data_IF_260097411450
#
_entry.id   IF_260097411450
#
_cell.length_a   1.000
_cell.length_b   1.000
_cell.length_c   1.000
_cell.angle_alpha   90.00
_cell.angle_beta   90.00
_cell.angle_gamma   90.00
#
_symmetry.space_group_name_H-M   'P 1'
#
loop_
_entity.id
_entity.type
_entity.pdbx_description
1 polymer ?
#
# COMPACT_ATOMS: atom_id res chain seq x y z
N UNK A 1 -11.56 -16.42 26.45
CA UNK A 1 -12.17 -18.19 26.01
C UNK A 1 -11.63 -17.46 24.67
N UNK A 2 -11.07 -18.97 23.94
CA UNK A 2 -10.55 -18.70 22.25
C UNK A 2 -11.66 -18.96 21.69
N UNK A 3 -12.16 -18.17 20.72
CA UNK A 3 -13.13 -18.01 20.18
C UNK A 3 -12.80 -19.15 18.66
N UNK A 4 -13.22 -20.78 19.10
CA UNK A 4 -13.21 -21.58 18.43
C UNK A 4 -14.37 -21.60 16.87
N UNK A 5 -14.31 -20.76 16.30
CA UNK A 5 -14.89 -20.58 14.90
C UNK A 5 -14.19 -21.14 14.26
N UNK A 6 -14.37 -21.72 13.39
CA UNK A 6 -13.78 -21.73 11.58
C UNK A 6 -12.48 -21.12 11.72
N UNK A 7 -11.31 -21.89 11.11
CA UNK A 7 -10.06 -21.24 10.83
C UNK A 7 -10.29 -20.07 9.39
N UNK A 8 -10.09 -19.25 9.59
CA UNK A 8 -9.98 -18.56 8.33
C UNK A 8 -9.31 -17.83 7.50
N UNK A 9 -8.97 -18.73 6.21
CA UNK A 9 -7.53 -19.14 5.43
C UNK A 9 -7.99 -17.77 3.93
N UNK A 10 -7.49 -16.60 4.71
CA UNK A 10 -7.30 -15.63 3.43
C UNK A 10 -6.32 -16.19 2.25
N UNK A 11 -6.94 -16.25 0.99
CA UNK A 11 -5.77 -16.24 -0.23
C UNK A 11 -5.39 -15.45 0.22
N UNK A 12 -3.70 -15.81 -0.66
CA UNK A 12 -2.65 -14.83 -0.64
C UNK A 12 -2.51 -14.17 -1.85
N UNK A 13 -1.84 -13.08 -1.79
CA UNK A 13 -1.60 -12.34 -3.44
C UNK A 13 0.32 -11.74 -3.43
N UNK A 14 0.78 -12.73 -4.09
CA UNK A 14 2.29 -11.86 -4.54
C UNK A 14 2.27 -10.97 -5.35
N UNK A 15 3.12 -9.90 -4.93
CA UNK A 15 3.69 -8.79 -5.61
C UNK A 15 3.76 -8.81 -6.60
N UNK A 16 3.58 -8.24 -7.50
CA UNK A 16 3.70 -8.08 -8.93
C UNK A 16 5.29 -7.02 -8.65
N UNK A 17 6.58 -7.15 -9.42
CA UNK A 17 8.00 -6.58 -9.59
C UNK A 17 7.97 -5.76 -10.70
N UNK A 18 7.81 -4.76 -10.46
CA UNK A 18 8.09 -3.70 -11.76
C UNK A 18 9.97 -3.25 -12.10
N UNK A 19 10.66 -3.61 -10.89
CA UNK A 19 12.11 -3.42 -10.43
C UNK A 19 12.65 -3.81 -12.40
N UNK A 20 13.70 -3.00 -12.91
CA UNK A 20 14.39 -2.56 -14.02
C UNK A 20 13.26 -2.37 -15.34
N UNK A 21 12.12 -2.19 -14.98
CA UNK A 21 10.89 -1.43 -15.92
C UNK A 21 11.45 -0.07 -16.59
N UNK A 22 11.45 0.27 -17.43
CA UNK A 22 11.10 1.66 -17.52
C UNK A 22 10.13 2.23 -17.42
N UNK A 23 10.24 3.32 -17.03
CA UNK A 23 9.60 4.62 -16.75
C UNK A 23 8.57 5.10 -17.54
N UNK A 24 8.85 4.91 -18.86
CA UNK A 24 7.42 5.08 -19.45
C UNK A 24 6.43 3.77 -19.85
N UNK A 25 6.67 2.63 -19.02
CA UNK A 25 6.41 1.41 -19.16
C UNK A 25 5.50 1.68 -17.54
N UNK A 26 5.94 1.77 -16.99
CA UNK A 26 5.41 1.98 -15.57
C UNK A 26 3.87 1.84 -14.87
N UNK A 27 3.35 2.50 -15.66
CA UNK A 27 2.15 3.34 -16.06
C UNK A 27 1.25 1.42 -16.46
N UNK A 28 1.64 1.63 -17.58
CA UNK A 28 1.03 -0.25 -17.98
C UNK A 28 1.52 -1.01 -17.15
N UNK A 29 2.10 -1.64 -16.74
CA UNK A 29 2.89 -2.10 -15.47
C UNK A 29 2.01 -2.46 -14.29
N UNK A 30 1.54 -1.35 -13.93
CA UNK A 30 0.36 -0.90 -12.84
C UNK A 30 -0.67 -1.03 -12.92
N UNK A 31 -1.14 -0.65 -14.39
CA UNK A 31 -2.26 -1.12 -14.85
C UNK A 31 -2.35 -2.56 -15.07
N UNK A 32 -1.92 -3.44 -15.37
CA UNK A 32 -1.58 -4.69 -15.41
C UNK A 32 -1.29 -5.82 -13.80
N UNK A 33 -1.10 -4.75 -13.14
CA UNK A 33 -1.17 -5.51 -11.46
C UNK A 33 -2.22 -5.21 -10.74
N UNK A 34 -2.92 -3.87 -11.05
CA UNK A 34 -4.54 -3.85 -10.81
C UNK A 34 -5.17 -4.72 -11.40
N UNK A 35 -4.89 -4.38 -12.29
CA UNK A 35 -6.07 -6.17 -12.96
C UNK A 35 -5.99 -7.30 -12.72
N UNK A 36 -4.64 -7.64 -12.28
CA UNK A 36 -4.29 -8.97 -11.31
C UNK A 36 -4.98 -9.08 -10.03
N UNK A 37 -4.88 -7.84 -9.58
CA UNK A 37 -5.32 -7.41 -7.88
C UNK A 37 -6.46 -7.76 -7.70
N UNK A 38 -7.34 -7.17 -8.89
CA UNK A 38 -8.94 -7.17 -8.95
C UNK A 38 -9.46 -8.94 -9.29
N UNK A 39 -8.89 -9.31 -9.96
CA UNK A 39 -8.46 -10.89 -10.44
C UNK A 39 -8.32 -11.73 -9.31
N UNK A 40 -7.37 -11.50 -8.08
CA UNK A 40 -7.64 -12.22 -6.88
C UNK A 40 -8.73 -11.67 -6.23
N UNK A 41 -8.84 -10.43 -5.83
CA UNK A 41 -9.66 -9.97 -4.93
C UNK A 41 -11.32 -10.66 -4.83
N UNK A 42 -11.50 -11.81 -6.24
CA UNK A 42 -12.53 -12.38 -6.43
C UNK A 42 -12.64 -13.58 -5.55
N UNK A 43 -11.40 -14.15 -5.52
CA UNK A 43 -10.86 -15.39 -4.75
C UNK A 43 -10.97 -14.52 -3.34
N UNK A 44 -10.55 -13.74 -2.87
CA UNK A 44 -10.46 -13.30 -1.56
C UNK A 44 -11.97 -13.40 -1.24
N UNK A 45 -13.34 -12.84 -2.01
CA UNK A 45 -14.24 -12.56 -1.91
C UNK A 45 -15.39 -13.79 -1.86
N UNK A 46 -14.84 -14.57 -2.52
CA UNK A 46 -15.55 -16.21 -2.54
C UNK A 46 -15.03 -16.64 -1.08
N UNK A 47 -13.74 -16.69 -0.07
CA UNK A 47 -13.62 -16.97 0.64
C UNK A 47 -13.77 -16.51 2.12
N UNK A 48 -14.06 -15.22 2.10
CA UNK A 48 -14.95 -14.42 2.99
C UNK A 48 -16.30 -15.62 3.05
N UNK A 49 -17.21 -15.36 2.00
CA UNK A 49 -18.24 -15.43 2.01
C UNK A 49 -18.77 -17.11 2.37
N UNK A 50 -17.87 -17.92 1.99
CA UNK A 50 -17.62 -19.34 2.42
C UNK A 50 -18.07 -19.30 3.84
N UNK A 51 -16.65 -18.73 4.14
CA UNK A 51 -16.75 -18.99 6.23
C UNK A 51 -17.24 -18.03 6.66
N UNK A 52 -17.85 -17.04 6.26
CA UNK A 52 -19.21 -16.36 6.92
C UNK A 52 -20.17 -17.39 6.82
N UNK A 53 -20.31 -17.98 5.76
CA UNK A 53 -21.17 -19.47 5.85
C UNK A 53 -21.43 -20.20 7.27
N UNK A 54 -19.91 -20.80 6.81
CA UNK A 54 -19.48 -21.94 7.95
C UNK A 54 -19.76 -21.14 9.72
N UNK A 55 -18.86 -20.11 9.73
CA UNK A 55 -19.10 -19.28 11.12
C UNK A 55 -20.79 -19.06 11.35
N UNK A 56 -21.46 -18.60 10.44
CA UNK A 56 -22.89 -19.17 10.75
C UNK A 56 -23.30 -20.55 11.25
N UNK A 57 -23.20 -21.38 10.56
CA UNK A 57 -23.79 -22.81 11.24
C UNK A 57 -23.08 -22.93 12.04
N UNK A 58 -21.73 -22.91 12.25
CA UNK A 58 -21.33 -23.13 13.60
C UNK A 58 -21.81 -22.05 15.25
N UNK A 59 -22.37 -21.04 14.61
CA UNK A 59 -23.22 -20.49 15.71
C UNK A 59 -24.72 -20.73 16.07
N UNK A 60 -25.23 -21.49 15.01
CA UNK A 60 -26.26 -22.24 14.86
C UNK A 60 -26.45 -23.77 15.78
N UNK A 61 -25.20 -24.23 15.49
CA UNK A 61 -25.03 -25.76 16.11
C UNK A 61 -24.86 -25.62 17.22
N UNK A 62 -24.19 -24.22 17.62
CA UNK A 62 -23.42 -24.17 19.19
C UNK A 62 -24.59 -23.54 19.82
N UNK A 63 -25.52 -23.00 19.43
CA UNK A 63 -26.67 -22.26 19.65
C UNK A 63 -26.18 -20.88 20.40
N UNK A 64 -25.29 -20.18 19.63
CA UNK A 64 -24.46 -18.97 20.21
C UNK A 64 -25.51 -18.12 19.02
N UNK A 65 -25.59 -16.71 19.90
CA UNK A 65 -25.65 -15.32 19.17
C UNK A 65 -24.86 -15.10 18.16
N UNK A 66 -26.04 -14.78 17.00
CA UNK A 66 -25.44 -14.13 15.47
C UNK A 66 -24.60 -12.82 15.59
N UNK A 67 -23.00 -13.38 15.16
CA UNK A 67 -22.15 -11.78 15.02
C UNK A 67 -22.32 -11.41 13.90
N UNK A 68 -22.12 -9.96 13.87
CA UNK A 68 -22.16 -9.00 12.72
C UNK A 68 -21.12 -9.67 12.01
N UNK A 69 -21.27 -10.23 10.60
CA UNK A 69 -20.34 -10.52 9.68
C UNK A 69 -20.48 -9.52 8.50
N UNK A 70 -21.64 -8.80 8.31
CA UNK A 70 -22.06 -8.02 6.97
C UNK A 70 -20.84 -7.71 6.29
N UNK A 71 -20.05 -6.46 6.71
CA UNK A 71 -18.38 -6.11 5.99
C UNK A 71 -17.71 -7.29 5.32
N UNK A 72 -17.43 -8.43 6.04
CA UNK A 72 -17.19 -9.50 5.06
C UNK A 72 -17.77 -10.14 3.93
N UNK A 73 -19.37 -9.76 3.72
CA UNK A 73 -20.34 -10.15 2.83
C UNK A 73 -20.38 -8.96 1.30
N UNK A 74 -19.89 -7.70 1.93
CA UNK A 74 -20.28 -6.49 1.00
C UNK A 74 -19.05 -6.11 0.26
N UNK A 75 -17.86 -6.89 0.66
CA UNK A 75 -16.95 -6.30 -0.43
C UNK A 75 -15.28 -7.11 0.23
N UNK A 76 -14.37 -7.01 -0.37
CA UNK A 76 -13.23 -7.82 -0.36
C UNK A 76 -12.29 -7.09 0.77
N UNK A 77 -11.84 -7.96 1.81
CA UNK A 77 -11.22 -6.88 2.73
C UNK A 77 -9.77 -7.32 3.17
N UNK A 78 -8.74 -6.75 3.89
CA UNK A 78 -7.67 -6.85 4.30
C UNK A 78 -7.28 -7.57 5.15
N UNK A 79 -8.26 -7.48 5.99
CA UNK A 79 -8.39 -8.78 7.50
C UNK A 79 -8.13 -10.20 7.39
N UNK A 80 -7.13 -10.25 7.85
CA UNK A 80 -6.72 -11.83 8.51
C UNK A 80 -7.56 -12.75 8.99
N UNK A 81 -7.83 -12.18 10.04
CA UNK A 81 -8.29 -12.82 11.80
C UNK A 81 -9.94 -12.00 11.69
N UNK A 82 -11.12 -12.20 11.26
CA UNK A 82 -12.79 -11.41 11.10
C UNK A 82 -13.47 -11.52 12.52
N UNK A 83 -12.67 -12.61 13.57
CA UNK A 83 -13.42 -12.80 15.13
C UNK A 83 -13.28 -11.51 15.94
N UNK A 84 -12.33 -10.41 15.65
CA UNK A 84 -11.94 -9.61 16.69
C UNK A 84 -12.43 -7.97 16.05
N UNK A 85 -13.87 -8.30 15.45
CA UNK A 85 -14.81 -7.14 14.71
C UNK A 85 -13.77 -5.79 14.36
N UNK A 86 -12.49 -6.18 13.99
CA UNK A 86 -11.64 -5.61 12.84
C UNK A 86 -12.03 -5.91 11.55
N UNK A 87 -12.48 -5.00 10.79
CA UNK A 87 -12.78 -5.15 9.41
C UNK A 87 -11.94 -3.97 8.68
N UNK A 88 -10.94 -4.43 7.53
CA UNK A 88 -10.26 -3.20 6.81
C UNK A 88 -10.80 -3.48 5.26
N UNK A 89 -12.68 -3.02 5.01
CA UNK A 89 -12.79 -3.01 3.63
C UNK A 89 -10.93 -2.21 2.73
N UNK A 90 -11.47 -2.95 1.15
CA UNK A 90 -10.15 -2.48 0.16
C UNK A 90 -11.31 -1.54 -0.53
N UNK A 91 -11.38 -0.44 -0.85
CA UNK A 91 -11.77 0.69 -1.53
C UNK A 91 -11.51 0.57 -2.95
N UNK A 92 -12.56 -0.21 -3.38
CA UNK A 92 -12.34 -1.19 -4.92
C UNK A 92 -12.72 0.15 -5.68
N UNK A 93 -13.61 1.14 -5.70
CA UNK A 93 -14.53 1.94 -6.14
C UNK A 93 -13.50 3.53 -6.72
N UNK A 94 -12.72 3.51 -5.78
CA UNK A 94 -11.46 4.51 -5.85
C UNK A 94 -10.50 4.38 -7.03
N UNK A 95 -10.01 3.28 -6.72
CA UNK A 95 -8.97 2.26 -8.09
C UNK A 95 -9.89 1.89 -9.58
N UNK A 96 -10.41 2.76 -10.16
CA UNK A 96 -11.16 1.84 -11.06
C UNK A 96 -10.00 0.78 -12.34
N UNK A 97 -10.75 0.23 -12.74
CA UNK A 97 -9.80 -0.93 -14.23
C UNK A 97 -9.04 0.02 -15.22
N UNK A 98 -10.08 0.71 -15.27
CA UNK A 98 -9.58 1.52 -16.82
C UNK A 98 -9.32 3.24 -17.14
N UNK A 99 -8.51 3.23 -15.26
CA UNK A 99 -8.25 4.75 -14.96
C UNK A 99 -6.99 4.39 -16.01
N UNK A 100 -6.65 5.78 -16.57
CA UNK A 100 -5.22 5.74 -17.41
C UNK A 100 -4.28 5.75 -15.92
N UNK A 101 -4.48 6.54 -15.14
CA UNK A 101 -3.73 6.26 -13.84
C UNK A 101 -4.38 5.99 -12.71
N UNK A 102 -3.72 4.60 -12.24
CA UNK A 102 -4.47 3.76 -11.47
C UNK A 102 -4.21 4.26 -10.17
N UNK A 103 -5.36 5.59 -9.03
CA UNK A 103 -5.38 6.25 -8.05
C UNK A 103 -4.79 5.11 -7.09
N UNK A 104 -3.52 4.42 -7.13
CA UNK A 104 -3.22 3.96 -6.10
C UNK A 104 -2.49 4.71 -4.92
N UNK A 105 -2.26 4.09 -3.59
CA UNK A 105 -1.42 5.11 -2.85
C UNK A 105 0.02 4.34 -2.94
N UNK A 106 1.04 4.81 -2.80
CA UNK A 106 2.45 5.34 -2.92
C UNK A 106 2.86 4.75 -1.55
N UNK A 107 4.25 4.22 -1.08
CA UNK A 107 5.14 4.41 -0.47
C UNK A 107 6.69 4.13 -1.25
N UNK A 108 7.09 4.86 -0.55
CA UNK A 108 8.43 5.61 -0.87
C UNK A 108 9.48 5.18 0.00
N UNK A 109 10.49 4.44 -0.76
CA UNK A 109 11.50 3.87 0.81
C UNK A 109 12.79 3.20 0.02
N UNK A 110 13.63 2.29 1.28
CA UNK A 110 14.84 1.88 0.47
C UNK A 110 14.37 0.71 0.02
N UNK A 111 15.21 0.15 -1.18
CA UNK A 111 14.99 -0.67 -1.81
C UNK A 111 15.21 -2.24 -0.71
N UNK A 112 16.05 -2.01 -0.09
CA UNK A 112 16.31 -3.22 1.27
C UNK A 112 14.67 -3.44 2.25
N UNK A 113 14.10 -2.25 2.42
CA UNK A 113 12.78 -1.86 3.15
C UNK A 113 11.96 -2.69 2.34
N UNK A 114 11.80 -1.90 1.17
CA UNK A 114 10.61 -2.46 0.14
C UNK A 114 10.71 -3.91 -0.19
N UNK A 115 12.07 -4.31 -0.28
CA UNK A 115 12.50 -6.06 -0.20
C UNK A 115 11.69 -6.89 0.60
N UNK A 116 12.08 -6.39 2.12
CA UNK A 116 11.43 -7.08 3.23
C UNK A 116 10.37 -6.55 3.45
N UNK A 117 9.57 -5.96 3.18
CA UNK A 117 8.06 -5.66 2.63
C UNK A 117 7.15 -6.45 2.11
N UNK A 118 7.60 -6.93 0.72
CA UNK A 118 7.15 -7.61 -0.30
C UNK A 118 7.34 -8.78 0.03
N UNK A 119 8.59 -9.81 0.56
CA UNK A 119 8.74 -11.19 0.89
C UNK A 119 7.71 -11.18 2.97
N UNK A 120 7.89 -10.27 3.15
CA UNK A 120 7.34 -10.58 4.84
C UNK A 120 5.75 -10.67 4.61
N UNK A 121 5.11 -10.04 3.76
CA UNK A 121 4.09 -9.22 3.09
C UNK A 121 3.29 -8.19 4.41
N UNK A 122 3.84 -7.52 5.07
CA UNK A 122 3.87 -6.48 6.08
C UNK A 122 4.45 -5.21 6.00
N UNK A 123 4.07 -4.64 6.78
CA UNK A 123 4.41 -3.19 6.85
C UNK A 123 5.30 -3.19 8.06
N UNK A 124 5.58 -3.62 9.25
CA UNK A 124 5.95 -3.80 10.37
C UNK A 124 7.47 -4.03 10.39
N UNK A 125 8.07 -4.31 9.23
CA UNK A 125 9.73 -3.90 9.17
C UNK A 125 10.03 -2.89 8.80
N UNK A 126 9.31 -2.00 8.34
CA UNK A 126 9.27 -0.39 8.46
C UNK A 126 10.03 0.73 9.53
N UNK A 127 10.84 0.89 9.72
CA UNK A 127 11.51 1.48 10.25
C UNK A 127 10.68 2.95 10.70
N UNK A 128 10.84 3.56 11.89
CA UNK A 128 10.07 4.54 12.41
C UNK A 128 10.54 5.93 12.21
N UNK A 129 11.46 5.82 11.39
CA UNK A 129 12.00 6.93 11.08
C UNK A 129 11.16 7.40 9.17
N UNK A 130 10.56 6.61 8.76
CA UNK A 130 9.70 6.32 7.97
C UNK A 130 8.16 6.79 8.61
N UNK A 131 7.89 5.76 9.35
CA UNK A 131 6.62 4.98 10.04
C UNK A 131 6.91 5.22 11.59
N UNK A 132 6.17 6.45 11.35
CA UNK A 132 6.66 6.73 13.36
C UNK A 132 4.94 6.22 14.16
N UNK A 133 4.56 5.29 13.68
CA UNK A 133 4.05 4.09 14.69
C UNK A 133 2.44 4.31 13.88
N UNK A 134 2.67 4.59 12.59
CA UNK A 134 1.65 4.98 11.24
C UNK A 134 1.97 4.94 9.68
N UNK A 135 1.32 3.97 8.74
CA UNK A 135 2.02 4.05 7.63
C UNK A 135 1.62 5.21 7.07
N UNK A 136 2.82 5.67 6.40
CA UNK A 136 2.87 6.98 5.11
C UNK A 136 2.58 6.67 3.92
N UNK A 137 1.51 7.02 3.50
CA UNK A 137 1.64 6.66 1.99
C UNK A 137 1.15 7.76 0.89
N UNK A 138 1.07 7.93 0.13
CA UNK A 138 1.23 9.20 -1.20
C UNK A 138 0.30 8.94 -2.48
N UNK A 139 -0.50 10.09 -2.73
CA UNK A 139 -1.32 9.73 -3.73
C UNK A 139 -0.31 10.56 -4.91
N UNK A 140 0.88 9.82 -5.03
CA UNK A 140 2.09 10.18 -5.83
C UNK A 140 2.58 9.15 -7.06
N UNK A 141 2.42 9.24 -8.54
CA UNK A 141 2.71 8.52 -9.39
C UNK A 141 4.15 8.37 -9.53
N UNK A 142 4.84 6.84 -9.42
CA UNK A 142 6.06 6.73 -10.01
C UNK A 142 6.93 7.55 -11.20
N UNK A 143 5.86 7.53 -11.60
CA UNK A 143 6.18 7.69 -13.54
C UNK A 143 5.89 9.03 -13.57
N UNK A 144 5.41 9.85 -12.59
CA UNK A 144 5.14 11.20 -13.14
C UNK A 144 6.93 11.99 -13.43
N UNK A 145 7.19 12.80 -14.32
CA UNK A 145 8.22 13.09 -15.04
C UNK A 145 8.58 14.25 -14.17
N UNK A 146 7.56 14.93 -12.87
CA UNK A 146 8.11 15.93 -12.17
C UNK A 146 8.37 15.26 -10.75
N UNK A 147 7.68 14.38 -10.54
CA UNK A 147 8.37 13.98 -8.64
C UNK A 147 9.66 14.08 -8.96
N UNK A 148 10.23 14.25 -7.26
CA UNK A 148 11.62 14.35 -7.20
C UNK A 148 11.93 13.95 -5.81
N UNK A 149 12.94 13.17 -5.63
CA UNK A 149 13.65 12.37 -4.24
C UNK A 149 12.68 13.70 -3.19
N UNK A 150 13.62 15.18 -3.36
CA UNK A 150 13.75 16.10 -2.55
C UNK A 150 12.14 16.13 -1.99
N UNK A 151 11.28 16.35 -3.64
CA UNK A 151 9.40 16.46 -2.92
C UNK A 151 8.89 15.10 -2.11
N UNK A 152 9.24 14.08 -2.47
CA UNK A 152 9.06 13.20 -1.18
C UNK A 152 9.78 13.41 -0.01
N UNK A 153 10.97 13.45 0.06
CA UNK A 153 11.46 13.86 1.04
C UNK A 153 10.79 14.77 2.46
N UNK A 154 10.49 15.94 1.74
CA UNK A 154 9.82 17.14 2.16
C UNK A 154 8.37 16.63 2.72
N UNK A 155 7.62 15.64 2.07
CA UNK A 155 6.00 14.99 2.47
C UNK A 155 6.44 13.85 3.85
N UNK A 156 7.23 13.66 3.61
CA UNK A 156 8.04 12.99 4.97
C UNK A 156 8.18 13.43 5.88
N UNK A 157 9.04 14.95 5.63
CA UNK A 157 9.26 16.08 6.96
C UNK A 157 8.27 16.61 7.30
N UNK A 158 7.50 16.66 6.32
CA UNK A 158 5.81 17.38 7.08
C UNK A 158 5.29 16.97 8.15
N UNK A 159 5.66 15.36 7.91
CA UNK A 159 5.05 14.20 8.66
C UNK A 159 5.81 13.76 10.04
N UNK A 160 7.07 14.86 10.66
CA UNK A 160 8.25 14.49 11.31
C UNK A 160 8.84 13.72 11.24
N UNK A 161 9.23 12.82 9.94
CA UNK A 161 10.23 11.77 9.49
C UNK A 161 10.95 12.50 9.11
N UNK A 162 11.66 13.92 10.30
CA UNK A 162 12.65 14.75 9.55
C UNK A 162 13.96 14.13 9.07
N UNK A 163 14.43 13.30 9.65
CA UNK A 163 15.42 12.50 9.25
C UNK A 163 15.57 11.17 7.86
N UNK A 164 14.30 11.34 6.89
CA UNK A 164 14.39 10.81 5.98
C UNK A 164 15.05 11.73 4.44
N UNK A 165 16.02 10.78 4.58
CA UNK A 165 17.29 11.29 3.93
C UNK A 165 17.13 10.89 1.96
N UNK A 166 16.59 12.28 1.20
CA UNK A 166 16.09 11.95 -0.01
C UNK A 166 17.03 10.79 -1.16
N UNK A 167 18.31 10.55 -0.88
CA UNK A 167 18.99 9.34 -1.22
C UNK A 167 18.85 8.02 -1.18
N UNK A 168 18.03 8.00 0.16
CA UNK A 168 17.23 6.68 0.62
C UNK A 168 16.06 6.31 -0.26
N UNK A 169 15.36 7.08 -1.12
CA UNK A 169 14.02 7.28 -1.43
C UNK A 169 14.52 6.29 -2.87
N UNK A 170 14.59 5.32 -2.85
CA UNK A 170 15.24 4.29 -3.84
C UNK A 170 14.07 3.39 -4.47
N UNK A 171 12.88 2.96 -4.03
CA UNK A 171 12.18 2.16 -4.00
C UNK A 171 10.65 2.17 -4.20
N UNK A 172 9.33 2.36 -4.32
CA UNK A 172 8.59 2.37 -4.42
C UNK A 172 7.36 0.61 -3.86
N UNK A 173 6.48 0.63 -2.93
CA UNK A 173 5.27 -0.07 -3.00
C UNK A 173 3.88 0.28 -3.32
N UNK A 174 3.75 -0.14 -4.10
CA UNK A 174 2.06 0.33 -4.42
C UNK A 174 0.76 -0.55 -3.83
N UNK A 175 -0.22 0.61 -3.27
CA UNK A 175 -1.06 -0.35 -2.51
C UNK A 175 -2.17 -0.27 -2.91
N UNK A 176 -3.75 -0.83 -2.67
CA UNK A 176 -5.06 -0.25 -2.79
C UNK A 176 -4.68 0.74 -1.29
N UNK A 177 -6.10 1.68 -1.63
CA UNK A 177 -6.71 2.81 -0.36
C UNK A 177 -7.82 1.32 -0.21
N UNK A 178 -7.91 1.91 1.84
CA UNK A 178 -8.73 0.90 2.38
C UNK A 178 -8.99 1.97 3.27
N UNK A 179 -10.41 1.44 3.68
CA UNK A 179 -10.89 1.99 4.99
C UNK A 179 -10.09 2.80 6.07
N UNK A 180 -9.00 2.12 6.36
CA UNK A 180 -8.44 2.58 7.20
C UNK A 180 -7.56 3.89 6.81
N UNK A 181 -7.70 4.21 5.65
CA UNK A 181 -6.38 5.05 5.20
C UNK A 181 -7.32 6.39 5.34
N UNK A 182 -6.90 7.11 5.60
CA UNK A 182 -7.05 8.77 6.28
C UNK A 182 -6.67 9.84 5.38
N UNK A 183 -7.35 10.94 4.24
CA UNK A 183 -6.47 12.01 3.93
C UNK A 183 -6.50 12.83 4.76
N UNK A 184 -4.63 13.05 4.45
CA UNK A 184 -4.01 14.39 5.45
C UNK A 184 -3.93 15.36 4.48
N UNK A 185 -4.47 15.68 3.70
CA UNK A 185 -4.45 16.76 2.60
C UNK A 185 -2.50 16.62 1.78
N UNK A 186 -2.48 17.22 0.87
CA UNK A 186 -1.15 17.54 -0.06
C UNK A 186 -1.00 16.47 -0.06
N UNK A 187 -1.99 15.47 -0.91
CA UNK A 187 -1.64 14.01 -1.49
C UNK A 187 -1.33 12.69 -0.13
N UNK A 188 -1.29 13.03 0.68
CA UNK A 188 -0.26 12.09 1.51
C UNK A 188 -1.78 11.36 2.40
N UNK A 189 -1.32 10.63 2.87
CA UNK A 189 -2.30 9.16 3.25
C UNK A 189 -2.21 8.69 4.39
N UNK A 190 -2.61 8.67 5.57
CA UNK A 190 -2.14 7.75 7.08
C UNK A 190 -2.80 6.80 7.44
N UNK A 191 -2.60 5.58 7.47
CA UNK A 191 -3.11 4.03 8.65
C UNK A 191 -2.65 4.09 9.82
N UNK A 192 -3.17 3.96 10.43
CA UNK A 192 -3.01 4.04 12.35
C UNK A 192 -2.30 3.10 12.84
N UNK A 193 -2.37 2.11 11.47
CA UNK A 193 -1.08 0.41 12.07
C UNK A 193 -0.54 -0.05 11.39
N UNK A 194 0.59 0.19 11.95
CA UNK A 194 1.64 -0.65 10.61
C UNK A 194 2.07 -2.49 10.90
N UNK A 195 0.99 -2.85 11.97
CA UNK A 195 0.91 -4.17 11.76
C UNK A 195 0.17 -4.91 11.32
N UNK A 196 0.08 -6.34 11.13
CA UNK A 196 -0.84 -7.47 10.20
C UNK A 196 0.12 -7.25 9.04
N UNK A 197 -0.42 -8.58 8.31
CA UNK A 197 -0.56 -8.78 6.95
C UNK A 197 -1.19 -7.88 6.17
N UNK A 198 -0.68 -7.00 4.72
CA UNK A 198 -0.69 -6.24 3.63
C UNK A 198 -0.85 -6.51 2.45
N UNK A 199 -1.38 -6.42 1.70
CA UNK A 199 -1.22 -6.57 0.65
C UNK A 199 -0.60 -5.54 -0.04
N UNK A 200 0.48 -5.71 -0.72
CA UNK A 200 1.21 -4.89 -1.68
C UNK A 200 1.17 -5.48 -3.25
N UNK A 201 0.41 -4.77 -3.77
CA UNK A 201 -0.17 -4.74 -5.66
C UNK A 201 0.72 -4.75 -6.14
N UNK A 202 2.36 -3.60 -6.42
CA UNK A 202 3.14 -3.65 -7.14
C UNK A 202 4.28 -3.08 -6.34
N UNK A 203 5.15 -3.46 -6.49
CA UNK A 203 6.67 -2.40 -6.15
C UNK A 203 7.86 -2.91 -7.21
N UNK A 204 8.64 -1.90 -7.44
CA UNK A 204 9.55 -1.28 -8.64
C UNK A 204 10.15 -0.30 -7.95
N UNK A 205 11.47 0.36 -8.49
CA UNK A 205 12.48 0.95 -8.12
C UNK A 205 12.22 2.52 -9.08
N UNK A 206 12.67 3.69 -8.12
CA UNK A 206 12.56 4.96 -8.50
C UNK A 206 13.69 4.95 -9.66
N UNK A 207 13.09 5.75 -10.99
CA UNK A 207 14.12 6.19 -11.83
C UNK A 207 13.80 8.03 -12.12
N UNK A 208 14.75 8.42 -11.10
CA UNK A 208 15.25 9.97 -10.80
C UNK A 208 15.62 10.13 -12.10
N UNK A 209 15.25 11.20 -12.56
CA UNK A 209 15.92 11.94 -13.95
C UNK A 209 17.06 11.94 -13.32
N UNK A 210 18.53 12.08 -14.70
CA UNK A 210 20.00 11.81 -13.75
C UNK A 210 19.72 13.56 -13.56
N UNK A 211 20.33 13.76 -11.89
CA UNK A 211 20.30 15.00 -11.66
C UNK A 211 21.49 15.72 -12.27
N UNK A 212 20.88 16.94 -12.89
CA UNK A 212 21.23 17.84 -14.04
C UNK A 212 22.95 18.12 -13.23
N UNK A 213 24.15 17.68 -13.55
CA UNK A 213 25.42 18.30 -13.42
C UNK A 213 25.07 19.64 -12.12
N UNK A 214 25.85 19.77 -11.51
CA UNK A 214 25.60 21.05 -10.38
C UNK A 214 26.67 21.74 -11.20
N UNK A 215 25.60 22.99 -11.70
CA UNK A 215 26.06 24.23 -13.00
C UNK A 215 27.02 24.69 -12.27
N UNK A 216 28.13 24.34 -12.03
CA UNK A 216 29.38 25.52 -11.86
C UNK A 216 29.37 26.47 -12.64
N UNK A 217 28.67 27.45 -12.91
CA UNK A 217 28.42 28.49 -13.71
C UNK A 217 29.29 29.42 -12.29
N UNK A 218 30.47 29.42 -12.94
CA UNK A 218 31.43 31.07 -12.25
C UNK A 218 30.60 32.15 -11.99
N UNK A 219 30.16 32.40 -10.82
CA UNK A 219 29.71 33.96 -10.64
C UNK A 219 30.85 34.81 -11.19
N UNK A 220 30.34 35.54 -12.48
CA UNK A 220 31.21 37.03 -12.68
C UNK A 220 31.01 37.60 -12.18
N UNK A 221 31.70 37.41 -11.35
CA UNK A 221 32.53 39.15 -9.81
C UNK A 221 32.99 40.19 -11.25
N UNK A 222 32.77 41.28 -11.60
CA UNK A 222 33.81 41.84 -11.31
C UNK A 222 34.00 42.89 -12.81
N UNK A 223 33.02 43.66 -12.91
CA UNK A 223 33.75 44.97 -13.85
C UNK A 223 33.22 46.12 -13.08
N UNK A 224 33.89 46.33 -12.03
CA UNK A 224 34.27 47.82 -12.20
C UNK A 224 34.91 48.76 -12.63
#
# INVERSE_FOLDING_TARGET
MADNYPTYERPRFDSICLTGMPKHDLCDGLNEAVKKYRAYLKRVMKAQVNWVAEARAYEQAKGLPPKNFTALETGPCMTETPLFGYCEPIELERVPVCAPNPPLLYVFLPTDVVESCVEHRNLEAVPTKYFPGVVLAMDLWPYNEVITSKSIASKYHDRWCSTVEREHIKSFLAIFPTSQFTSEGNGVWTRCITRGHFDIVAHGQMIWPSSTPATDWPSASGWD
#
